data_IF_892820387324
#
_entry.id   IF_892820387324
#
_cell.length_a   1.000
_cell.length_b   1.000
_cell.length_c   1.000
_cell.angle_alpha   90.00
_cell.angle_beta   90.00
_cell.angle_gamma   90.00
#
_symmetry.space_group_name_H-M   'P 1'
#
loop_
_entity.id
_entity.type
_entity.pdbx_description
1 polymer ?
#
# COMPACT_ATOMS: atom_id res chain seq x y z
N UNK A 1 -4.99 -20.58 -6.36
CA UNK A 1 -4.24 -19.79 -6.22
C UNK A 1 -3.84 -18.14 -5.63
N UNK A 2 -5.10 -17.54 -5.58
CA UNK A 2 -5.87 -16.84 -4.48
C UNK A 2 -6.13 -17.12 -2.90
N UNK A 3 -5.67 -18.40 -2.81
CA UNK A 3 -6.03 -19.46 -1.58
C UNK A 3 -4.85 -19.08 -1.06
N UNK A 4 -3.91 -19.19 -1.08
CA UNK A 4 -2.42 -18.94 -0.18
C UNK A 4 -1.62 -17.77 -0.32
N UNK A 5 -2.00 -16.29 -0.13
CA UNK A 5 -1.91 -15.45 0.61
C UNK A 5 -2.68 -14.51 1.18
N UNK A 6 -3.72 -14.87 1.39
CA UNK A 6 -4.39 -14.45 2.59
C UNK A 6 -5.12 -15.50 3.68
N UNK A 7 -5.15 -14.54 4.60
CA UNK A 7 -6.01 -15.08 5.65
C UNK A 7 -7.63 -15.00 5.33
N UNK A 8 -8.52 -16.09 4.42
CA UNK A 8 -9.53 -15.98 4.29
C UNK A 8 -10.27 -16.85 5.64
N UNK A 9 -9.93 -17.31 6.43
CA UNK A 9 -10.37 -17.78 7.29
C UNK A 9 -10.80 -17.14 7.91
N UNK A 10 -12.25 -16.77 7.79
CA UNK A 10 -13.15 -16.02 8.79
C UNK A 10 -14.09 -15.11 7.84
N UNK A 11 -14.09 -14.80 6.63
CA UNK A 11 -15.24 -14.56 5.45
C UNK A 11 -16.18 -15.26 5.16
N UNK A 12 -17.61 -14.67 5.39
CA UNK A 12 -18.55 -15.37 5.05
C UNK A 12 -18.69 -15.44 3.52
N UNK A 13 -19.60 -16.10 2.72
CA UNK A 13 -19.22 -15.78 1.21
C UNK A 13 -19.94 -14.64 0.77
N UNK A 14 -20.75 -13.58 1.17
CA UNK A 14 -20.77 -12.43 0.86
C UNK A 14 -19.57 -11.72 0.85
N UNK A 15 -18.62 -12.03 1.60
CA UNK A 15 -17.63 -10.61 2.23
C UNK A 15 -16.64 -11.45 0.89
N UNK A 16 -16.57 -12.57 0.74
CA UNK A 16 -15.65 -13.19 0.06
C UNK A 16 -15.96 -12.96 -1.36
N UNK A 17 -17.23 -12.05 -1.79
CA UNK A 17 -17.45 -12.30 -3.05
C UNK A 17 -17.06 -10.40 -3.19
N UNK A 18 -17.25 -9.67 -2.17
CA UNK A 18 -17.15 -8.22 -2.50
C UNK A 18 -15.90 -8.32 -2.22
N UNK A 19 -14.88 -8.99 -1.60
CA UNK A 19 -13.55 -9.07 -1.53
C UNK A 19 -12.82 -9.04 -3.11
N UNK A 20 -13.62 -10.44 -3.69
CA UNK A 20 -13.13 -10.39 -4.80
C UNK A 20 -13.75 -9.72 -5.72
N UNK A 21 -14.13 -8.95 -5.87
CA UNK A 21 -15.01 -7.92 -6.74
C UNK A 21 -13.64 -6.33 -6.22
N UNK A 22 -13.40 -5.83 -5.05
CA UNK A 22 -12.71 -5.12 -4.78
C UNK A 22 -11.15 -5.54 -5.24
N UNK A 23 -10.33 -6.57 -5.60
CA UNK A 23 -9.08 -7.18 -6.61
C UNK A 23 -10.02 -7.12 -7.94
N UNK A 24 -11.04 -7.79 -8.27
CA UNK A 24 -10.87 -7.92 -9.80
C UNK A 24 -10.80 -5.96 -10.02
N UNK A 25 -11.21 -5.12 -9.73
CA UNK A 25 -12.01 -3.92 -10.36
C UNK A 25 -10.32 -3.18 -9.93
N UNK A 26 -9.55 -3.51 -8.86
CA UNK A 26 -8.53 -2.83 -9.05
C UNK A 26 -7.55 -2.89 -9.50
N UNK A 27 -7.27 -4.63 -9.62
CA UNK A 27 -6.53 -5.51 -10.84
C UNK A 27 -6.72 -4.56 -12.55
N UNK A 28 -7.83 -4.21 -12.58
CA UNK A 28 -8.40 -3.89 -14.14
C UNK A 28 -8.40 -1.98 -14.28
N UNK A 29 -8.49 -1.58 -13.01
CA UNK A 29 -8.15 0.17 -12.85
C UNK A 29 -6.72 0.54 -12.88
N UNK A 30 -6.14 -0.21 -11.88
CA UNK A 30 -4.61 0.23 -11.87
C UNK A 30 -4.32 -0.31 -13.64
N UNK A 31 -4.26 -1.44 -14.00
CA UNK A 31 -3.51 -2.03 -15.08
C UNK A 31 -3.86 -0.87 -16.18
N UNK A 32 -4.93 0.09 -16.38
CA UNK A 32 -5.01 0.84 -17.23
C UNK A 32 -4.22 2.17 -16.66
N UNK A 33 -4.56 2.32 -15.73
CA UNK A 33 -3.91 3.79 -15.15
C UNK A 33 -2.31 3.88 -14.44
N UNK A 34 -1.76 2.93 -14.27
CA UNK A 34 -0.36 3.09 -14.33
C UNK A 34 0.33 3.59 -15.60
N UNK A 35 -0.46 3.04 -16.90
CA UNK A 35 0.67 3.59 -18.18
C UNK A 35 -0.36 4.96 -18.33
N UNK A 36 1.13 6.00 -18.55
CA UNK A 36 1.02 7.29 -18.90
C UNK A 36 -0.39 7.35 -20.27
N UNK A 37 -1.23 8.37 -20.07
CA UNK A 37 -2.63 8.69 -20.72
C UNK A 37 -1.91 9.05 -22.52
N UNK A 38 -1.21 9.26 -22.56
CA UNK A 38 -0.38 9.44 -24.19
C UNK A 38 -0.22 8.11 -24.63
N UNK A 39 0.21 7.40 -23.91
CA UNK A 39 0.76 5.70 -24.45
C UNK A 39 -0.84 5.03 -24.69
N UNK A 40 0.16 4.08 -25.63
CA UNK A 40 -0.89 3.06 -26.23
C UNK A 40 -0.88 1.49 -25.16
N UNK A 41 -2.26 1.23 -24.60
CA UNK A 41 -2.10 -0.08 -23.65
C UNK A 41 -2.73 -1.22 -24.89
N UNK A 42 -1.50 -2.17 -24.82
CA UNK A 42 -2.29 -3.61 -24.77
C UNK A 42 -2.41 -4.36 -23.71
N UNK A 43 -3.68 -4.67 -23.56
CA UNK A 43 -4.36 -5.50 -22.29
C UNK A 43 -4.18 -7.03 -22.30
N UNK A 44 -3.23 -7.12 -21.72
CA UNK A 44 -3.30 -8.25 -20.79
C UNK A 44 -4.21 -8.69 -19.76
N UNK A 45 -4.53 -9.39 -19.63
CA UNK A 45 -5.57 -9.73 -18.28
C UNK A 45 -4.96 -10.75 -17.75
N UNK A 46 -4.25 -11.29 -18.13
CA UNK A 46 -3.55 -12.64 -16.79
C UNK A 46 -2.31 -11.18 -16.17
N UNK A 47 -1.71 -10.84 -16.56
CA UNK A 47 -0.90 -9.87 -15.87
C UNK A 47 -1.89 -8.76 -15.09
N UNK A 48 -2.89 -8.34 -15.46
CA UNK A 48 -3.28 -7.28 -14.33
C UNK A 48 -3.94 -7.58 -13.26
N UNK A 49 -4.20 -9.38 -12.80
CA UNK A 49 -4.46 -9.92 -11.47
C UNK A 49 -3.57 -10.51 -10.71
N UNK A 50 -2.00 -10.70 -11.45
CA UNK A 50 -0.46 -11.31 -10.87
C UNK A 50 -1.18 -10.61 -9.32
N UNK A 51 -0.13 -11.14 -8.37
CA UNK A 51 -0.02 -10.77 -6.89
C UNK A 51 1.45 -10.29 -6.92
N UNK A 52 2.13 -10.54 -8.40
CA UNK A 52 4.11 -9.47 -7.81
C UNK A 52 3.71 -9.05 -9.67
N UNK A 53 4.41 -7.62 -8.90
CA UNK A 53 4.72 -6.99 -9.40
C UNK A 53 4.28 -5.55 -9.98
N UNK A 54 4.04 -4.86 -10.72
CA UNK A 54 3.59 -3.69 -10.63
C UNK A 54 2.22 -3.84 -11.25
N UNK A 55 1.16 -4.25 -10.05
CA UNK A 55 -0.27 -4.34 -9.86
C UNK A 55 -1.23 -3.97 -8.90
N UNK A 56 -2.67 -3.56 -8.97
CA UNK A 56 -3.53 -3.31 -7.99
C UNK A 56 -3.26 -4.22 -7.10
N UNK A 57 -4.01 -5.34 -7.18
CA UNK A 57 -3.99 -6.56 -6.58
C UNK A 57 -2.39 -6.56 -5.16
N UNK A 58 -0.99 -6.39 -5.81
CA UNK A 58 -0.26 -6.49 -5.23
C UNK A 58 0.15 -5.22 -4.26
N UNK A 59 -0.57 -4.34 -4.48
CA UNK A 59 -0.75 -3.04 -3.56
C UNK A 59 -1.99 -3.10 -2.31
N UNK A 60 -3.06 -3.63 -2.91
CA UNK A 60 -4.00 -3.74 -2.31
C UNK A 60 -3.71 -4.60 -1.07
N UNK A 61 -2.83 -6.19 -1.21
CA UNK A 61 -2.46 -7.15 -0.83
C UNK A 61 -1.39 -6.11 0.50
N UNK A 62 -0.21 -5.46 0.10
CA UNK A 62 0.59 -4.65 0.49
C UNK A 62 -0.35 -3.28 2.13
N UNK A 63 -1.61 -3.24 1.38
CA UNK A 63 -2.00 -2.35 2.25
C UNK A 63 -3.22 -3.56 3.41
N UNK A 64 -3.65 -4.18 3.22
CA UNK A 64 -3.79 -5.11 4.39
C UNK A 64 -3.01 -5.85 4.87
N UNK A 65 -1.87 -5.97 4.83
CA UNK A 65 -0.78 -6.43 5.66
C UNK A 65 -0.80 -5.21 6.34
N UNK A 66 -0.57 -4.12 5.70
CA UNK A 66 -0.47 -2.80 6.85
C UNK A 66 -1.33 -3.06 8.36
N UNK A 67 -2.41 -2.85 7.71
CA UNK A 67 -3.58 -2.38 8.32
C UNK A 67 -3.42 -3.83 9.29
N UNK A 68 -2.91 -5.29 9.49
CA UNK A 68 -2.81 -6.25 10.31
C UNK A 68 -1.79 -5.79 11.31
N UNK A 69 -0.47 -5.31 10.87
CA UNK A 69 0.61 -4.65 11.91
C UNK A 69 -0.12 -3.82 12.45
N UNK A 70 -1.00 -2.73 12.06
CA UNK A 70 -1.79 -1.33 12.99
C UNK A 70 -2.97 -2.11 14.21
N UNK A 71 -3.69 -2.99 13.44
CA UNK A 71 -4.21 -3.85 14.36
C UNK A 71 -3.70 -4.64 15.59
N UNK A 72 -2.30 -5.36 15.49
CA UNK A 72 -2.23 -5.58 16.30
C UNK A 72 -1.38 -4.86 17.36
N UNK A 73 -1.34 -3.93 17.19
CA UNK A 73 -0.67 -2.71 17.90
C UNK A 73 -1.35 -1.92 18.88
N UNK A 74 -1.57 -2.12 20.09
CA UNK A 74 -2.66 -1.70 21.62
C UNK A 74 -2.39 -0.24 21.56
N UNK A 75 -1.21 0.45 20.83
CA UNK A 75 -1.02 1.35 21.66
C UNK A 75 -0.77 2.70 20.16
N UNK A 76 -1.01 2.62 19.18
CA UNK A 76 -0.80 3.31 18.13
C UNK A 76 -1.82 4.96 18.08
N UNK A 77 -2.18 5.28 19.30
CA UNK A 77 -2.44 6.73 19.36
C UNK A 77 -1.65 7.05 20.75
N UNK A 78 -0.04 6.39 21.18
CA UNK A 78 0.82 7.26 21.94
C UNK A 78 1.79 8.04 21.41
N UNK A 79 1.87 8.79 22.48
CA UNK A 79 3.36 10.12 21.73
C UNK A 79 4.26 9.39 21.58
N UNK A 80 5.09 9.81 20.30
CA UNK A 80 5.90 9.34 19.91
C UNK A 80 7.45 9.90 20.30
N UNK A 81 8.15 9.31 20.67
CA UNK A 81 9.88 9.92 21.54
C UNK A 81 10.09 10.20 20.23
N UNK A 82 10.97 12.10 20.15
CA UNK A 82 11.63 12.01 18.66
C UNK A 82 12.93 11.87 19.08
N UNK A 83 13.65 11.05 19.96
CA UNK A 83 14.84 10.56 20.58
C UNK A 83 15.32 9.31 20.08
N UNK A 84 15.31 8.91 19.05
CA UNK A 84 14.89 7.73 17.98
C UNK A 84 15.95 7.67 17.29
N UNK A 85 17.07 6.59 17.13
CA UNK A 85 17.96 6.54 16.01
C UNK A 85 17.44 5.76 14.63
N UNK A 86 17.19 6.49 13.58
CA UNK A 86 16.54 6.21 11.98
C UNK A 86 17.35 4.98 11.16
N UNK A 87 16.74 4.01 11.79
CA UNK A 87 17.28 3.02 10.56
C UNK A 87 17.33 3.78 9.02
N UNK A 88 18.12 2.91 8.29
CA UNK A 88 18.51 3.91 6.36
C UNK A 88 16.84 3.33 5.84
N UNK A 89 16.00 2.47 5.89
CA UNK A 89 14.91 1.91 5.75
C UNK A 89 13.98 2.64 6.42
N UNK A 90 13.78 2.89 7.01
CA UNK A 90 12.84 4.44 8.13
C UNK A 90 13.30 5.65 7.35
N UNK A 91 14.56 6.01 7.39
CA UNK A 91 14.69 7.17 6.55
C UNK A 91 14.32 7.51 4.88
N UNK A 92 14.01 6.66 4.58
CA UNK A 92 13.59 5.77 2.96
C UNK A 92 12.14 6.28 2.55
N UNK A 93 11.64 5.62 3.48
CA UNK A 93 10.58 5.72 3.78
C UNK A 93 9.69 6.87 4.08
N UNK A 94 10.28 7.56 4.87
CA UNK A 94 10.13 9.09 5.43
C UNK A 94 10.21 9.91 4.29
N UNK A 95 11.34 10.04 3.59
CA UNK A 95 11.30 10.62 2.49
C UNK A 95 10.04 10.83 1.39
N UNK A 96 9.76 9.34 1.23
CA UNK A 96 8.99 9.33 0.00
C UNK A 96 7.55 9.47 0.67
N UNK A 97 7.12 9.49 1.58
CA UNK A 97 6.32 9.95 2.53
C UNK A 97 5.86 11.92 1.99
N UNK A 98 7.16 12.63 2.35
CA UNK A 98 6.93 13.45 2.03
C UNK A 98 6.86 14.22 0.87
N UNK A 99 7.42 12.99 0.12
CA UNK A 99 6.92 13.38 -1.71
C UNK A 99 5.65 13.28 -1.90
N UNK A 100 4.55 12.88 -1.42
CA UNK A 100 3.22 12.63 -1.77
C UNK A 100 2.53 13.85 -2.39
N UNK A 101 2.83 14.95 -1.56
CA UNK A 101 1.87 16.24 -1.70
C UNK A 101 2.18 16.68 -2.85
N UNK A 102 3.36 16.37 -3.72
CA UNK A 102 4.18 16.99 -4.55
C UNK A 102 3.55 16.30 -5.68
N UNK A 103 3.64 14.93 -5.48
CA UNK A 103 3.27 13.79 -6.73
C UNK A 103 2.03 13.93 -7.37
N UNK A 104 1.01 14.45 -5.87
CA UNK A 104 -0.12 15.05 -6.15
C UNK A 104 -0.39 15.98 -7.42
N UNK A 105 -0.29 17.48 -6.83
CA UNK A 105 0.43 18.52 -7.56
C UNK A 105 1.18 18.01 -9.15
N UNK A 106 1.93 17.40 -9.09
CA UNK A 106 2.48 16.60 -10.73
C UNK A 106 1.43 15.84 -11.41
N UNK A 107 0.59 15.58 -10.72
CA UNK A 107 -0.40 14.15 -11.44
C UNK A 107 -1.70 15.36 -11.55
N UNK A 108 -2.26 16.16 -11.11
CA UNK A 108 -2.88 17.17 -11.32
C UNK A 108 -2.45 17.98 -12.37
N UNK A 109 -1.45 18.68 -12.38
CA UNK A 109 -0.83 20.11 -13.32
C UNK A 109 -0.68 19.10 -15.03
N UNK A 110 -0.07 17.48 -15.16
CA UNK A 110 0.06 16.90 -16.13
C UNK A 110 -1.21 15.97 -16.60
N UNK A 111 -2.38 16.31 -15.73
CA UNK A 111 -3.39 15.58 -16.22
C UNK A 111 -3.19 13.57 -16.11
N UNK A 112 -2.08 13.24 -15.44
CA UNK A 112 -1.50 11.66 -15.51
C UNK A 112 -1.99 11.22 -14.52
N UNK A 113 -2.92 10.31 -14.29
CA UNK A 113 -2.93 9.86 -13.21
C UNK A 113 -2.08 8.23 -12.63
N UNK A 114 -0.90 8.20 -14.10
CA UNK A 114 -0.15 7.41 -14.22
C UNK A 114 1.27 7.95 -12.87
N UNK A 115 0.79 8.92 -12.30
CA UNK A 115 1.81 9.20 -11.61
C UNK A 115 2.09 8.67 -10.48
N UNK A 116 0.84 8.86 -9.47
CA UNK A 116 -0.34 8.50 -8.73
C UNK A 116 0.12 7.03 -8.59
N UNK A 117 0.15 6.45 -9.46
CA UNK A 117 -0.17 4.54 -9.68
C UNK A 117 1.03 3.68 -9.33
N UNK A 118 1.90 5.04 -10.11
CA UNK A 118 3.71 4.44 -9.78
C UNK A 118 4.41 5.29 -8.62
N UNK A 119 3.91 6.03 -8.17
CA UNK A 119 4.32 6.85 -6.62
C UNK A 119 3.68 5.41 -6.04
N UNK A 120 2.83 5.08 -5.40
CA UNK A 120 2.26 4.26 -4.82
C UNK A 120 2.76 2.62 -4.95
N UNK A 121 3.60 2.10 -6.17
CA UNK A 121 3.54 1.15 -6.17
C UNK A 121 5.46 0.77 -5.65
N UNK A 122 5.91 2.30 -6.05
CA UNK A 122 6.96 2.60 -5.89
C UNK A 122 7.06 2.69 -4.19
N UNK A 123 6.23 3.42 -3.21
CA UNK A 123 6.46 3.22 -2.02
C UNK A 123 6.28 1.61 -1.32
N UNK A 124 4.92 1.26 -1.93
CA UNK A 124 4.86 -0.41 -1.26
C UNK A 124 6.22 -1.58 -2.13
N UNK A 125 6.84 -0.94 -2.20
CA UNK A 125 8.24 -1.51 -2.73
C UNK A 125 9.37 -1.41 -1.47
N UNK A 126 9.14 0.29 -1.41
CA UNK A 126 10.18 0.08 0.10
C UNK A 126 10.03 -0.61 1.21
N UNK A 127 8.19 -0.11 1.43
CA UNK A 127 7.65 -0.88 2.44
C UNK A 127 8.02 -2.23 2.74
N UNK A 128 7.80 -2.93 1.82
CA UNK A 128 7.99 -4.39 1.28
C UNK A 128 9.56 -4.55 1.89
N UNK A 129 10.53 -3.85 1.43
CA UNK A 129 11.68 -3.97 1.80
C UNK A 129 12.28 -3.84 3.35
N UNK A 130 11.43 -2.83 4.15
CA UNK A 130 11.75 -2.60 5.32
C UNK A 130 10.96 -3.41 6.16
N UNK A 131 10.00 -3.83 5.70
CA UNK A 131 9.00 -5.18 6.66
C UNK A 131 10.15 -6.55 6.26
N UNK A 132 10.78 -6.23 5.68
CA UNK A 132 11.77 -7.81 5.22
C UNK A 132 13.13 -7.64 6.15
N UNK A 133 13.26 -6.10 6.71
CA UNK A 133 14.95 -6.09 7.18
C UNK A 133 15.06 -5.36 8.55
N UNK A 134 13.48 -4.67 8.94
CA UNK A 134 12.74 -3.90 10.23
C UNK A 134 12.06 -4.64 10.77
N UNK A 135 12.44 -5.12 12.12
CA UNK A 135 11.17 -5.20 12.83
C UNK A 135 10.68 -4.62 13.29
N UNK A 136 8.66 -4.38 13.04
CA UNK A 136 8.07 -3.48 13.70
C UNK A 136 7.73 -3.63 14.90
N UNK A 137 7.03 -4.86 15.26
CA UNK A 137 6.67 -5.34 16.55
C UNK A 137 7.84 -5.92 17.30
N UNK A 138 8.62 -4.65 17.94
CA UNK A 138 9.67 -5.12 18.91
C UNK A 138 9.52 -4.84 20.05
N UNK A 139 9.99 -5.73 20.80
CA UNK A 139 9.82 -5.62 22.42
C UNK A 139 10.57 -3.79 23.25
N UNK A 140 10.94 -3.23 22.44
CA UNK A 140 11.00 -1.90 22.73
C UNK A 140 10.03 -0.54 22.45
N UNK A 141 9.66 -0.55 23.97
CA UNK A 141 8.24 0.33 23.35
C UNK A 141 7.87 1.40 22.34
N UNK A 142 9.04 2.50 22.58
CA UNK A 142 9.54 3.67 21.52
C UNK A 142 9.59 3.16 20.38
N UNK A 143 10.54 2.38 19.74
CA UNK A 143 10.45 2.06 18.63
C UNK A 143 9.37 1.64 18.02
N UNK A 144 8.80 0.40 18.52
CA UNK A 144 7.57 -0.20 18.33
C UNK A 144 6.88 0.83 18.11
N UNK A 145 6.52 1.81 18.94
CA UNK A 145 5.66 2.78 18.48
C UNK A 145 5.50 3.96 17.77
N UNK A 146 6.67 4.37 16.91
CA UNK A 146 7.05 4.94 15.81
C UNK A 146 7.04 3.97 14.78
N UNK A 147 7.61 2.68 14.46
CA UNK A 147 7.28 1.82 13.32
C UNK A 147 5.63 1.88 13.19
N UNK A 148 5.15 1.40 14.29
CA UNK A 148 3.50 1.31 13.68
C UNK A 148 3.07 2.39 13.22
N UNK A 149 3.53 4.23 13.84
CA UNK A 149 3.31 5.06 13.45
C UNK A 149 3.67 5.28 11.87
N UNK A 150 4.74 4.58 11.82
CA UNK A 150 5.50 4.74 10.48
C UNK A 150 4.66 3.81 9.29
N UNK A 151 4.47 2.66 9.98
CA UNK A 151 3.44 1.58 8.73
C UNK A 151 2.31 2.38 8.68
N UNK A 152 1.65 2.47 9.86
CA UNK A 152 0.45 3.51 9.53
C UNK A 152 0.05 5.14 8.43
N UNK A 153 1.44 5.67 8.40
CA UNK A 153 1.20 6.76 7.55
C UNK A 153 1.57 6.38 6.19
N UNK A 154 2.31 5.05 5.92
CA UNK A 154 2.27 4.48 4.90
C UNK A 154 1.18 4.33 4.29
N UNK A 155 0.63 2.76 5.27
CA UNK A 155 -0.90 2.67 4.87
C UNK A 155 -2.11 3.84 4.58
N UNK A 156 -1.92 4.97 5.27
CA UNK A 156 -2.72 6.33 4.71
C UNK A 156 -2.40 6.67 3.51
N UNK A 157 -1.21 6.84 3.22
CA UNK A 157 -0.94 7.28 1.53
C UNK A 157 -0.92 6.33 0.61
N UNK A 158 -1.13 5.08 0.69
CA UNK A 158 -1.64 4.12 -0.11
C UNK A 158 -3.18 4.04 -0.48
N UNK A 159 -3.62 4.26 0.53
CA UNK A 159 -5.52 4.43 0.34
C UNK A 159 -5.65 5.73 -0.03
N UNK A 160 -5.17 6.78 0.22
CA UNK A 160 -5.32 8.07 -0.49
C UNK A 160 -5.08 8.28 -1.74
N UNK A 161 -3.76 7.24 -2.00
CA UNK A 161 -3.07 7.66 -3.30
C UNK A 161 -4.22 6.35 -4.38
N UNK A 162 -4.48 5.68 -3.79
CA UNK A 162 -5.35 4.67 -4.50
C UNK A 162 -7.03 4.97 -4.96
N UNK A 163 -7.48 5.72 -3.64
CA UNK A 163 -8.90 6.28 -3.54
C UNK A 163 -8.84 7.25 -4.74
N UNK A 164 -7.84 7.95 -5.24
CA UNK A 164 -7.57 9.08 -5.94
C UNK A 164 -7.86 8.70 -7.13
N UNK A 165 -7.24 7.62 -7.33
CA UNK A 165 -7.16 6.95 -8.86
C UNK A 165 -8.21 5.90 -9.21
N UNK A 166 -9.24 5.99 -8.26
CA UNK A 166 -10.88 5.40 -8.47
C UNK A 166 -10.75 4.04 -7.72
N UNK A 167 -9.96 3.05 -7.19
CA UNK A 167 -9.47 2.22 -6.39
C UNK A 167 -9.48 1.66 -5.20
N UNK A 168 -10.13 1.07 -4.45
CA UNK A 168 -10.72 0.67 -3.27
C UNK A 168 -9.22 -0.46 -2.82
N UNK A 169 -9.08 -0.24 -1.41
CA UNK A 169 -8.08 -0.88 -0.65
C UNK A 169 -8.57 -1.91 0.75
N UNK A 170 -9.43 -3.27 0.34
CA UNK A 170 -9.36 -4.26 1.32
C UNK A 170 -8.25 -4.06 2.47
N UNK A 171 -9.13 -3.82 3.81
CA UNK A 171 -8.34 -3.81 5.14
C UNK A 171 -8.09 -5.36 5.44
N UNK A 172 -8.34 -6.20 5.09
CA UNK A 172 -8.30 -7.61 4.63
C UNK A 172 -8.24 -8.54 3.48
N UNK A 173 -6.80 -9.27 3.40
CA UNK A 173 -6.52 -10.08 2.31
C UNK A 173 -6.14 -11.06 2.63
#
# INVERSE_FOLDING_TARGET
MASSLGKLDGLDEQEKIELYHQIGIGALKYYILKVDPTKRILFNPKESVDFNGNTGPFIQYAYARIQSIVKQSIDSKKNISLEITLDQKEKELLKWLELYPQTIQNAAEHYSPALVANYIYELVKRFNSYYQKVVILTEDEHIRHFRVRLASQVGYVIQSGMRIIGIECPEQM
#
